data_IF_964796889739
#
_entry.id   IF_964796889739
#
_cell.length_a   1.000
_cell.length_b   1.000
_cell.length_c   1.000
_cell.angle_alpha   90.00
_cell.angle_beta   90.00
_cell.angle_gamma   90.00
#
_symmetry.space_group_name_H-M   'P 1'
#
loop_
_entity.id
_entity.type
_entity.pdbx_description
1 polymer ?
#
# COMPACT_ATOMS: atom_id res chain seq x y z
N UNK A 1 -10.19 -1.90 -22.33
CA UNK A 1 -10.13 -0.69 -20.97
C UNK A 1 -11.49 -0.47 -20.17
N UNK A 2 -12.47 -0.67 -20.53
CA UNK A 2 -13.54 -0.95 -19.83
C UNK A 2 -13.93 -2.35 -18.76
N UNK A 3 -13.54 -3.42 -19.23
CA UNK A 3 -13.63 -4.57 -18.58
C UNK A 3 -12.54 -4.70 -17.49
N UNK A 4 -11.60 -3.85 -17.17
CA UNK A 4 -10.42 -4.17 -16.25
C UNK A 4 -10.83 -3.05 -15.50
N UNK A 5 -11.92 -1.76 -15.03
CA UNK A 5 -12.55 -1.08 -14.01
C UNK A 5 -13.71 -1.57 -13.72
N UNK A 6 -13.96 -2.89 -14.05
CA UNK A 6 -15.54 -3.17 -13.64
C UNK A 6 -15.05 -4.45 -12.50
N UNK A 7 -13.92 -5.21 -12.43
CA UNK A 7 -13.48 -6.66 -11.60
C UNK A 7 -12.72 -5.71 -10.38
N UNK A 8 -12.14 -4.40 -9.85
CA UNK A 8 -11.48 -3.53 -8.68
C UNK A 8 -13.45 -3.17 -8.03
N UNK A 9 -14.20 -3.12 -8.45
CA UNK A 9 -15.65 -2.32 -8.08
C UNK A 9 -16.23 -3.29 -7.15
N UNK A 10 -16.33 -4.90 -7.55
CA UNK A 10 -17.09 -5.57 -7.23
C UNK A 10 -16.01 -7.24 -6.13
N UNK A 11 -16.12 -7.15 -5.26
CA UNK A 11 -15.00 -8.19 -4.45
C UNK A 11 -13.41 -7.78 -3.65
N UNK A 12 -13.41 -6.29 -3.09
CA UNK A 12 -11.95 -6.16 -2.44
C UNK A 12 -12.49 -7.46 -1.30
N UNK A 13 -12.79 -8.38 -1.45
CA UNK A 13 -11.97 -9.56 -0.43
C UNK A 13 -10.99 -9.75 0.42
N UNK A 14 -10.79 -8.85 1.33
CA UNK A 14 -9.13 -8.71 1.95
C UNK A 14 -8.97 -10.35 2.78
N UNK A 15 -8.44 -10.89 1.77
CA UNK A 15 -7.62 -12.55 2.46
C UNK A 15 -6.68 -11.78 3.56
N UNK A 16 -6.54 -11.79 4.68
CA UNK A 16 -5.56 -11.38 5.84
C UNK A 16 -4.03 -12.54 5.45
N UNK A 17 -3.42 -11.06 5.79
CA UNK A 17 -2.09 -10.65 5.23
C UNK A 17 -0.93 -11.86 5.98
N UNK A 18 -1.21 -13.05 6.23
CA UNK A 18 -0.30 -14.17 6.58
C UNK A 18 -0.56 -14.99 5.41
N UNK A 19 -1.28 -14.91 4.90
CA UNK A 19 -1.08 -15.75 3.48
C UNK A 19 -0.20 -15.22 2.34
N UNK A 20 1.00 -14.10 2.84
CA UNK A 20 1.82 -13.12 2.34
C UNK A 20 2.67 -14.25 1.98
N UNK A 21 3.18 -15.55 2.54
CA UNK A 21 4.36 -16.19 1.99
C UNK A 21 3.82 -17.36 1.02
N UNK A 22 2.38 -17.75 1.10
CA UNK A 22 2.27 -18.91 0.36
C UNK A 22 0.83 -18.25 -1.09
N UNK A 23 0.68 -17.03 -0.81
CA UNK A 23 -0.63 -16.57 -1.60
C UNK A 23 -0.02 -15.70 -2.29
N UNK A 24 1.63 -15.41 -3.23
CA UNK A 24 2.22 -14.50 -3.95
C UNK A 24 1.39 -15.18 -5.24
N UNK A 25 0.58 -15.20 -6.08
CA UNK A 25 0.49 -15.22 -7.04
C UNK A 25 -0.19 -14.40 -8.64
N UNK A 26 0.87 -14.02 -9.02
CA UNK A 26 1.35 -13.48 -10.43
C UNK A 26 1.41 -11.43 -9.97
N UNK A 27 2.73 -11.42 -9.35
CA UNK A 27 3.21 -10.54 -10.12
C UNK A 27 3.55 -10.60 -11.65
N UNK A 28 4.11 -9.61 -12.46
CA UNK A 28 4.62 -9.96 -13.88
C UNK A 28 5.85 -9.58 -13.45
N UNK A 29 6.77 -10.70 -13.76
CA UNK A 29 8.71 -10.22 -13.22
C UNK A 29 8.92 -9.63 -14.48
N UNK A 30 9.27 -8.20 -14.31
CA UNK A 30 9.93 -7.39 -15.22
C UNK A 30 11.09 -8.54 -15.36
N UNK A 31 11.96 -8.75 -16.73
CA UNK A 31 13.33 -9.47 -17.01
C UNK A 31 14.14 -8.37 -16.24
N UNK A 32 14.80 -8.74 -14.97
CA UNK A 32 16.28 -7.94 -14.74
C UNK A 32 17.60 -9.21 -14.90
N UNK A 33 18.38 -8.15 -15.72
CA UNK A 33 19.56 -8.64 -16.66
C UNK A 33 20.54 -9.49 -15.57
N UNK A 34 21.00 -10.53 -15.94
CA UNK A 34 22.27 -11.14 -15.20
C UNK A 34 23.36 -10.77 -15.02
N UNK A 35 23.80 -10.25 -13.61
CA UNK A 35 24.83 -10.07 -12.97
C UNK A 35 24.86 -10.00 -11.90
N UNK A 36 24.66 -10.46 -10.54
CA UNK A 36 24.68 -10.37 -9.33
C UNK A 36 24.02 -11.05 -8.41
N UNK A 37 24.57 -12.52 -8.24
CA UNK A 37 24.00 -13.76 -7.23
C UNK A 37 24.82 -13.76 -6.40
N UNK A 38 23.88 -12.91 -5.57
CA UNK A 38 24.36 -13.77 -3.80
C UNK A 38 23.12 -13.56 -2.97
N UNK A 39 21.89 -12.87 -3.57
CA UNK A 39 20.61 -13.02 -2.40
C UNK A 39 19.09 -12.55 -3.12
N UNK A 40 19.03 -13.14 -4.74
CA UNK A 40 17.88 -12.27 -5.96
C UNK A 40 17.04 -13.04 -5.28
N UNK A 41 16.84 -14.09 -4.41
CA UNK A 41 15.92 -15.04 -3.99
C UNK A 41 14.46 -14.35 -3.26
N UNK A 42 13.77 -14.62 -2.65
CA UNK A 42 12.13 -14.52 -2.05
C UNK A 42 12.82 -14.70 -0.76
N UNK A 43 13.99 -15.26 0.04
CA UNK A 43 14.68 -14.50 1.22
C UNK A 43 14.98 -13.38 1.56
N UNK A 44 14.52 -12.34 0.36
CA UNK A 44 14.70 -10.99 1.06
C UNK A 44 13.83 -10.11 1.53
N UNK A 45 12.16 -10.60 1.20
CA UNK A 45 10.98 -10.88 1.81
C UNK A 45 11.00 -11.06 2.97
N UNK A 46 11.31 -12.36 3.67
CA UNK A 46 11.97 -12.26 4.83
C UNK A 46 12.72 -10.67 5.81
N UNK A 47 14.06 -10.76 4.45
CA UNK A 47 14.77 -9.58 5.52
C UNK A 47 14.18 -8.28 5.34
N UNK A 48 12.65 -8.09 5.09
CA UNK A 48 12.05 -7.30 4.93
C UNK A 48 11.03 -6.89 5.98
N UNK A 49 10.69 -8.06 6.53
CA UNK A 49 9.57 -8.43 7.40
C UNK A 49 8.75 -7.46 8.32
N UNK A 50 9.98 -6.26 8.34
CA UNK A 50 9.14 -5.53 9.53
C UNK A 50 9.21 -4.40 8.49
N UNK A 51 8.96 -4.07 7.33
CA UNK A 51 8.03 -3.36 5.84
C UNK A 51 7.02 -3.68 5.98
N UNK A 52 6.86 -5.31 5.57
CA UNK A 52 5.48 -5.67 5.15
C UNK A 52 4.25 -5.41 6.49
N UNK A 53 4.76 -5.62 7.76
CA UNK A 53 4.49 -5.95 8.92
C UNK A 53 3.88 -4.22 9.30
N UNK A 54 4.73 -3.29 8.91
CA UNK A 54 3.96 -1.39 9.49
C UNK A 54 3.34 -1.56 7.85
N UNK A 55 3.65 -1.37 6.51
CA UNK A 55 2.44 -1.38 5.80
C UNK A 55 1.36 -2.25 5.87
N UNK A 56 1.12 -3.77 6.42
CA UNK A 56 0.25 -4.30 6.82
C UNK A 56 -0.87 -3.49 8.08
N UNK A 57 -0.19 -3.53 9.59
CA UNK A 57 -0.75 -2.42 10.31
C UNK A 57 -1.39 -0.95 10.01
N UNK A 58 -0.60 -0.43 9.33
CA UNK A 58 -1.13 0.79 8.69
C UNK A 58 -2.36 0.52 7.65
N UNK A 59 -2.65 -0.90 6.73
CA UNK A 59 -3.56 -0.66 5.88
C UNK A 59 -5.17 -1.30 6.97
N UNK A 60 -4.76 -2.04 7.63
CA UNK A 60 -5.64 -2.16 9.25
C UNK A 60 -6.10 -1.36 9.98
N UNK A 61 -5.03 -0.01 10.61
CA UNK A 61 -5.51 1.37 10.71
C UNK A 61 -6.78 1.78 10.39
N UNK A 62 -6.37 2.17 9.24
CA UNK A 62 -7.13 2.69 8.08
C UNK A 62 -8.86 1.89 7.87
N UNK A 63 -8.83 0.69 7.25
CA UNK A 63 -9.62 -0.47 7.42
C UNK A 63 -10.73 -0.17 8.60
N UNK A 64 -10.33 0.07 9.62
CA UNK A 64 -10.93 -0.33 11.34
C UNK A 64 -11.26 1.12 11.83
N UNK A 65 -10.93 1.83 11.23
CA UNK A 65 -10.66 3.31 11.85
C UNK A 65 -10.30 3.33 13.33
N UNK A 66 -8.91 2.49 13.49
CA UNK A 66 -8.22 2.63 14.64
C UNK A 66 -7.66 3.55 15.65
N UNK A 67 -8.08 4.05 16.69
CA UNK A 67 -7.38 4.40 17.56
C UNK A 67 -5.67 4.46 17.55
N UNK A 68 -5.03 5.75 18.06
CA UNK A 68 -3.78 5.44 18.05
C UNK A 68 -3.30 4.64 18.81
N UNK A 69 -3.86 4.55 20.35
CA UNK A 69 -4.07 2.73 20.70
C UNK A 69 -4.39 2.00 20.83
N UNK A 70 -5.20 1.42 19.70
CA UNK A 70 -5.50 0.15 18.76
C UNK A 70 -4.32 0.18 17.40
N UNK A 71 -4.14 1.26 16.99
CA UNK A 71 -2.94 1.01 16.05
C UNK A 71 -1.49 0.89 16.35
N UNK A 72 -0.94 1.45 18.06
CA UNK A 72 0.08 0.49 18.56
C UNK A 72 -0.01 -0.61 19.06
N UNK A 73 -0.98 -0.83 19.44
CA UNK A 73 -1.35 -2.71 20.05
C UNK A 73 -1.11 -3.46 19.03
N UNK A 74 -1.92 -3.13 17.71
CA UNK A 74 -2.00 -3.98 16.65
C UNK A 74 -0.46 -3.92 16.30
N UNK A 75 0.48 -2.75 16.16
CA UNK A 75 1.56 -3.06 15.29
C UNK A 75 2.37 -4.22 16.54
N UNK A 76 2.35 -3.88 17.86
CA UNK A 76 3.09 -4.64 18.60
C UNK A 76 2.61 -6.05 18.24
N UNK A 77 1.39 -6.85 18.83
CA UNK A 77 1.14 -7.87 18.01
C UNK A 77 1.47 -8.12 16.92
N UNK A 78 1.40 -7.84 16.25
CA UNK A 78 1.89 -8.38 15.01
C UNK A 78 2.91 -8.75 14.43
N UNK A 79 4.37 -7.85 15.43
CA UNK A 79 5.89 -8.36 15.23
C UNK A 79 5.50 -9.26 16.17
N UNK A 80 5.38 -9.35 17.51
CA UNK A 80 5.59 -10.64 18.71
C UNK A 80 4.96 -11.75 17.90
N UNK A 81 3.77 -11.50 17.45
CA UNK A 81 3.24 -13.07 16.84
C UNK A 81 3.97 -13.38 15.03
N UNK A 82 4.89 -12.73 14.54
CA UNK A 82 5.50 -12.68 13.39
C UNK A 82 7.23 -13.63 14.22
N UNK A 83 7.27 -12.77 14.65
CA UNK A 83 8.39 -13.25 15.40
C UNK A 83 8.74 -14.18 16.38
N UNK A 84 7.44 -14.50 16.84
CA UNK A 84 7.28 -15.95 17.96
C UNK A 84 7.61 -17.28 16.57
N UNK A 85 6.95 -17.05 15.61
CA UNK A 85 7.04 -18.12 14.38
C UNK A 85 8.02 -17.72 13.44
N UNK A 86 8.80 -16.79 13.17
CA UNK A 86 10.18 -16.78 12.32
C UNK A 86 11.34 -17.49 13.45
N UNK A 87 11.57 -16.81 14.65
CA UNK A 87 11.97 -17.40 15.35
C UNK A 87 12.55 -19.53 14.99
N UNK A 88 11.19 -20.02 15.23
CA UNK A 88 11.47 -21.40 14.94
C UNK A 88 11.35 -21.79 13.61
N UNK A 89 10.81 -21.21 12.70
CA UNK A 89 10.49 -21.95 11.37
C UNK A 89 11.84 -21.01 10.19
N UNK A 90 12.09 -19.60 10.46
CA UNK A 90 12.72 -18.74 9.28
C UNK A 90 13.43 -19.57 8.71
N UNK A 91 15.08 -20.16 8.63
CA UNK A 91 15.78 -21.33 7.90
C UNK A 91 14.84 -22.23 7.31
N UNK A 92 14.18 -22.83 7.59
CA UNK A 92 13.04 -24.13 7.01
C UNK A 92 11.89 -23.38 5.70
N UNK A 93 11.50 -22.18 6.16
CA UNK A 93 10.73 -21.08 6.04
C UNK A 93 11.62 -20.45 4.40
N UNK A 94 12.46 -20.34 4.62
CA UNK A 94 13.56 -19.22 3.13
C UNK A 94 13.57 -20.99 2.38
N UNK A 95 14.00 -22.23 3.00
CA UNK A 95 14.37 -22.99 1.90
C UNK A 95 13.41 -23.34 1.08
N UNK A 96 12.20 -23.64 1.90
CA UNK A 96 10.67 -24.21 1.38
C UNK A 96 10.59 -22.68 -0.16
N UNK A 97 10.59 -21.56 0.06
CA UNK A 97 10.37 -20.36 -0.09
C UNK A 97 10.98 -20.46 -1.62
N UNK A 98 12.39 -20.84 -1.52
CA UNK A 98 13.19 -20.29 -2.52
C UNK A 98 13.20 -21.86 -3.11
N UNK A 99 12.88 -23.04 -2.91
CA UNK A 99 12.34 -24.42 -3.40
C UNK A 99 11.32 -24.19 -4.42
N UNK A 100 10.10 -23.53 -3.86
CA UNK A 100 9.19 -23.25 -4.39
C UNK A 100 9.23 -22.19 -5.75
N UNK A 101 10.11 -21.38 -5.57
CA UNK A 101 10.16 -20.39 -6.71
C UNK A 101 10.92 -21.14 -8.10
N UNK A 102 11.92 -21.79 -7.38
CA UNK A 102 12.62 -22.38 -8.46
C UNK A 102 12.10 -23.13 -9.69
N UNK A 103 11.37 -24.06 -8.78
CA UNK A 103 9.99 -24.67 -9.26
C UNK A 103 9.06 -24.13 -10.64
N UNK A 104 8.93 -22.57 -9.66
CA UNK A 104 7.79 -21.77 -10.58
C UNK A 104 8.62 -21.19 -11.57
N UNK A 105 9.92 -20.50 -11.34
CA UNK A 105 10.82 -20.56 -12.49
C UNK A 105 11.02 -21.20 -13.84
N UNK A 106 11.22 -22.66 -13.57
CA UNK A 106 10.85 -23.63 -14.28
C UNK A 106 12.04 -24.86 -13.87
N UNK A 107 12.71 -24.92 -12.85
CA UNK A 107 13.69 -25.69 -12.34
C UNK A 107 13.07 -26.91 -12.29
N UNK A 108 13.89 -28.02 -12.52
CA UNK A 108 12.99 -29.54 -12.34
C UNK A 108 12.90 -30.14 -11.14
N UNK A 109 11.68 -30.69 -11.00
CA UNK A 109 11.20 -31.57 -9.42
C UNK A 109 10.38 -32.28 -9.80
N UNK A 110 10.39 -33.38 -9.38
CA UNK A 110 9.58 -34.87 -9.91
C UNK A 110 8.19 -34.89 -8.52
N UNK A 111 7.58 -36.27 -8.75
CA UNK A 111 6.44 -35.55 -8.11
C UNK A 111 6.66 -36.42 -6.61
N UNK A 112 7.99 -37.05 -6.31
CA UNK A 112 8.44 -37.11 -5.03
C UNK A 112 8.53 -36.56 -4.10
N UNK A 113 9.65 -35.34 -5.24
CA UNK A 113 10.36 -34.45 -4.30
C UNK A 113 9.64 -32.96 -3.72
N UNK A 114 8.04 -33.22 -4.89
CA UNK A 114 7.30 -32.55 -3.96
C UNK A 114 6.09 -33.04 -3.30
N UNK A 115 6.01 -34.53 -3.03
CA UNK A 115 5.27 -34.86 -1.47
C UNK A 115 6.01 -34.33 -0.21
N UNK A 116 7.66 -34.93 -0.68
CA UNK A 116 8.12 -34.15 0.23
C UNK A 116 8.52 -32.87 1.07
N UNK A 117 8.33 -31.87 -0.26
CA UNK A 117 7.64 -30.15 -0.17
C UNK A 117 6.61 -30.23 1.00
N UNK A 118 5.94 -30.84 0.62
CA UNK A 118 4.12 -30.89 0.72
C UNK A 118 4.35 -31.28 2.64
N UNK A 119 5.03 -32.48 2.62
CA UNK A 119 5.54 -33.00 4.15
C UNK A 119 5.97 -31.91 5.08
N UNK A 120 7.34 -31.72 4.59
CA UNK A 120 7.43 -29.89 5.41
C UNK A 120 7.32 -29.26 5.49
N UNK A 121 6.33 -28.57 4.54
CA UNK A 121 5.57 -27.38 4.67
C UNK A 121 3.80 -27.24 5.37
N UNK A 122 3.22 -28.42 5.60
CA UNK A 122 2.13 -28.97 6.23
C UNK A 122 2.32 -28.39 7.80
N UNK A 123 3.22 -28.90 8.49
CA UNK A 123 3.72 -28.99 10.15
C UNK A 123 3.79 -27.21 10.56
N UNK A 124 4.38 -26.23 9.18
CA UNK A 124 4.75 -25.30 9.91
C UNK A 124 3.03 -24.10 8.98
N UNK A 125 2.22 -24.83 8.05
CA UNK A 125 1.19 -24.07 7.41
C UNK A 125 0.41 -23.84 9.19
N UNK A 126 0.59 -25.33 9.63
CA UNK A 126 -0.54 -25.50 10.19
C UNK A 126 -0.06 -24.70 11.64
N UNK A 127 0.94 -24.81 12.49
CA UNK A 127 1.54 -23.57 13.26
C UNK A 127 1.11 -21.88 12.89
N UNK A 128 1.55 -21.85 11.43
CA UNK A 128 0.94 -20.51 11.22
C UNK A 128 -0.60 -20.03 11.11
N UNK A 129 -1.09 -21.05 10.41
CA UNK A 129 -3.03 -20.99 11.10
C UNK A 129 -3.47 -20.86 12.48
N UNK A 130 -2.57 -21.38 13.32
CA UNK A 130 -2.97 -21.25 14.77
C UNK A 130 -2.47 -20.62 15.33
N UNK A 131 -1.66 -20.00 15.28
CA UNK A 131 -0.75 -18.27 15.35
C UNK A 131 -1.59 -17.09 14.98
N UNK A 132 -2.07 -17.41 13.34
CA UNK A 132 -3.07 -16.15 13.27
C UNK A 132 -4.41 -16.07 13.62
N UNK A 133 -5.28 -17.46 13.77
CA UNK A 133 -6.35 -17.40 14.48
C UNK A 133 -6.36 -16.70 16.22
N UNK A 134 -4.74 -17.42 16.80
CA UNK A 134 -5.06 -17.29 18.17
C UNK A 134 -4.85 -15.40 18.18
N UNK A 135 -3.48 -14.74 17.37
CA UNK A 135 -3.13 -13.18 17.33
C UNK A 135 -4.60 -12.53 16.98
N UNK A 136 -5.70 -13.22 16.20
CA UNK A 136 -6.93 -12.97 15.63
C UNK A 136 -8.12 -12.57 17.12
N UNK A 137 -7.90 -13.56 17.64
CA UNK A 137 -8.66 -13.63 18.80
C UNK A 137 -8.38 -12.23 19.94
N UNK A 138 -6.99 -12.18 20.39
CA UNK A 138 -6.23 -10.76 20.92
C UNK A 138 -6.52 -10.02 20.20
N UNK A 139 -7.02 -9.70 19.42
CA UNK A 139 -6.81 -8.68 18.54
C UNK A 139 -8.03 -8.13 18.38
N UNK A 140 -9.06 -8.86 18.73
CA UNK A 140 -10.84 -8.79 18.39
C UNK A 140 -10.84 -7.87 19.98
N UNK A 141 -10.11 -8.47 20.98
CA UNK A 141 -10.39 -7.67 22.56
C UNK A 141 -10.41 -6.24 22.62
N UNK A 142 -9.46 -5.61 21.85
CA UNK A 142 -9.46 -4.33 21.57
C UNK A 142 -10.06 -3.83 20.20
N UNK A 143 -11.30 -4.54 20.39
CA UNK A 143 -11.70 -3.20 18.81
C UNK A 143 -13.54 -3.30 19.32
N UNK A 144 -14.21 -2.19 19.43
CA UNK A 144 -15.07 -1.81 19.64
C UNK A 144 -16.22 -2.79 18.77
N UNK A 145 -17.79 -2.76 19.06
CA UNK A 145 -18.62 -3.46 18.45
C UNK A 145 -18.81 -3.42 17.00
N UNK A 146 -18.52 -2.54 16.70
CA UNK A 146 -18.97 -1.68 14.86
C UNK A 146 -17.50 -2.87 14.59
N UNK A 147 -16.32 -2.40 14.70
CA UNK A 147 -15.22 -3.00 14.15
C UNK A 147 -15.28 -4.43 14.40
N UNK A 148 -15.58 -5.15 15.43
CA UNK A 148 -15.88 -6.49 15.57
C UNK A 148 -16.87 -7.02 14.57
N UNK A 149 -17.63 -6.01 14.33
CA UNK A 149 -18.92 -7.15 12.89
C UNK A 149 -17.87 -7.01 11.77
N UNK A 150 -16.84 -6.20 11.10
CA UNK A 150 -16.02 -6.07 10.07
C UNK A 150 -15.11 -7.27 10.24
N UNK A 151 -14.59 -7.63 11.62
CA UNK A 151 -13.74 -8.32 11.76
C UNK A 151 -14.33 -9.81 11.92
N UNK A 152 -15.76 -10.15 12.14
CA UNK A 152 -16.45 -11.69 12.21
C UNK A 152 -16.60 -11.83 10.81
N UNK A 153 -16.41 -10.63 9.52
CA UNK A 153 -16.77 -11.23 8.04
C UNK A 153 -15.77 -11.60 7.59
N UNK A 154 -14.39 -10.82 8.12
CA UNK A 154 -13.18 -10.86 7.46
C UNK A 154 -12.83 -12.23 8.02
N UNK A 155 -12.79 -12.80 9.23
CA UNK A 155 -12.56 -14.12 9.36
C UNK A 155 -13.11 -15.34 8.90
N UNK A 156 -14.26 -15.06 8.73
CA UNK A 156 -15.05 -16.51 7.92
C UNK A 156 -14.45 -16.58 6.27
N UNK A 157 -14.11 -15.05 5.98
CA UNK A 157 -13.36 -15.46 4.57
C UNK A 157 -12.14 -16.24 4.89
N UNK A 158 -11.37 -15.44 5.64
CA UNK A 158 -9.93 -16.27 6.04
C UNK A 158 -9.88 -17.39 6.37
N UNK A 159 -11.12 -17.86 7.21
CA UNK A 159 -11.19 -19.75 7.18
C UNK A 159 -11.37 -20.21 6.49
N UNK A 160 -11.84 -20.11 5.33
CA UNK A 160 -12.69 -20.56 4.00
C UNK A 160 -11.32 -20.50 2.97
N UNK A 161 -10.42 -19.50 3.33
CA UNK A 161 -9.02 -19.22 2.62
C UNK A 161 -8.10 -20.85 3.22
N UNK A 162 -8.33 -20.72 4.82
CA UNK A 162 -7.33 -21.83 5.35
C UNK A 162 -7.72 -23.40 4.80
N UNK A 163 -9.09 -23.71 4.67
CA UNK A 163 -9.47 -24.45 4.59
C UNK A 163 -9.02 -24.75 2.97
N UNK A 164 -9.04 -24.01 1.80
CA UNK A 164 -8.95 -23.95 0.64
C UNK A 164 -7.23 -24.45 0.50
N UNK A 165 -6.19 -23.67 1.11
CA UNK A 165 -4.64 -24.39 1.02
C UNK A 165 -4.41 -25.23 1.97
N UNK A 166 -4.83 -25.69 3.47
CA UNK A 166 -4.91 -26.69 3.65
C UNK A 166 -5.40 -28.10 2.55
N UNK A 167 -6.69 -27.88 2.00
CA UNK A 167 -6.60 -28.74 0.80
C UNK A 167 -5.68 -29.10 -0.55
N UNK A 168 -5.01 -27.98 -0.68
CA UNK A 168 -3.97 -28.17 -1.65
C UNK A 168 -3.12 -28.45 -1.38
N UNK A 169 -2.31 -27.97 0.75
CA UNK A 169 -1.03 -28.89 0.88
C UNK A 169 -1.60 -30.86 1.21
N UNK A 170 -2.82 -30.73 1.39
CA UNK A 170 -3.09 -32.27 1.79
C UNK A 170 -3.23 -32.82 0.28
N UNK A 171 -3.55 -32.54 -0.25
CA UNK A 171 -3.03 -33.31 -2.09
C UNK A 171 -1.47 -33.21 -2.59
N UNK A 172 -0.94 -32.14 -2.23
CA UNK A 172 0.72 -32.37 -2.26
C UNK A 172 1.12 -33.69 -1.68
N UNK A 173 1.02 -34.03 -0.52
CA UNK A 173 1.00 -34.67 0.48
C UNK A 173 0.48 -35.75 0.12
N UNK A 174 -0.46 -36.26 -0.42
CA UNK A 174 -1.11 -37.57 -0.80
C UNK A 174 -0.51 -38.03 -1.97
N UNK A 175 0.21 -36.69 -3.05
CA UNK A 175 0.57 -37.20 -4.39
C UNK A 175 -0.69 -37.40 -5.43
N UNK A 176 -1.86 -36.68 -4.88
CA UNK A 176 -2.78 -36.59 -5.83
C UNK A 176 -2.48 -34.92 -6.95
N UNK A 177 -1.64 -33.92 -6.07
CA UNK A 177 -1.11 -33.00 -6.93
C UNK A 177 -0.40 -33.33 -8.05
N UNK A 178 0.31 -33.07 -9.19
CA UNK A 178 1.38 -33.11 -10.06
C UNK A 178 2.03 -31.79 -9.92
N UNK A 179 3.44 -31.79 -10.33
CA UNK A 179 4.64 -30.94 -10.79
C UNK A 179 3.76 -29.50 -11.61
N UNK A 180 2.98 -30.42 -12.96
CA UNK A 180 2.56 -29.01 -13.50
C UNK A 180 1.43 -28.23 -13.11
N UNK A 181 0.52 -29.51 -12.37
CA UNK A 181 -0.39 -28.65 -11.60
C UNK A 181 -0.48 -27.85 -10.47
N UNK A 182 1.03 -27.96 -9.84
CA UNK A 182 1.30 -27.09 -8.71
C UNK A 182 2.25 -26.32 -9.30
N UNK A 183 2.89 -26.12 -10.40
CA UNK A 183 3.47 -24.80 -11.00
C UNK A 183 2.30 -23.82 -11.76
N UNK A 184 1.39 -24.44 -12.33
CA UNK A 184 0.29 -23.71 -12.51
C UNK A 184 -1.42 -24.17 -12.15
N UNK A 185 -1.43 -23.51 -10.59
CA UNK A 185 -2.63 -24.03 -10.13
C UNK A 185 -4.22 -23.75 -11.01
N UNK A 186 -4.18 -22.18 -11.31
CA UNK A 186 -5.02 -21.67 -12.31
C UNK A 186 -5.32 -22.34 -13.30
N UNK A 187 -4.49 -22.74 -14.24
CA UNK A 187 -4.80 -22.98 -15.54
C UNK A 187 -5.54 -24.64 -15.14
N UNK A 188 -5.07 -25.47 -13.77
CA UNK A 188 -5.71 -26.95 -14.21
C UNK A 188 -6.83 -26.53 -13.20
N UNK A 189 -7.17 -25.66 -12.71
CA UNK A 189 -8.62 -25.41 -11.95
C UNK A 189 -9.63 -25.11 -12.77
N UNK A 190 -9.62 -24.08 -14.00
CA UNK A 190 -10.00 -23.98 -15.18
C UNK A 190 -10.40 -25.31 -16.08
N UNK A 191 -9.36 -26.08 -16.28
CA UNK A 191 -9.55 -27.35 -17.04
C UNK A 191 -10.93 -28.18 -16.54
N UNK A 192 -10.54 -28.32 -14.52
CA UNK A 192 -11.42 -29.51 -13.91
C UNK A 192 -12.80 -28.66 -14.16
N UNK A 193 -13.11 -27.56 -13.81
CA UNK A 193 -14.12 -26.92 -14.55
C UNK A 193 -15.19 -27.10 -15.90
N UNK A 194 -13.95 -26.59 -16.64
CA UNK A 194 -14.44 -27.20 -17.78
C UNK A 194 -15.03 -28.86 -18.13
N UNK A 195 -13.83 -29.42 -17.78
CA UNK A 195 -14.59 -31.22 -17.73
C UNK A 195 -15.80 -31.50 -16.78
N UNK A 196 -15.95 -30.92 -15.98
CA UNK A 196 -17.27 -30.85 -15.09
C UNK A 196 -18.50 -30.52 -15.70
N UNK A 197 -18.24 -29.06 -16.13
CA UNK A 197 -19.27 -29.11 -17.21
C UNK A 197 -19.80 -29.52 -18.43
N UNK A 198 -18.54 -30.13 -19.12
CA UNK A 198 -18.75 -31.13 -20.40
C UNK A 198 -19.07 -32.57 -20.23
N UNK A 199 -18.81 -32.97 -18.75
CA UNK A 199 -19.86 -34.21 -18.06
C UNK A 199 -20.86 -34.37 -18.19
N UNK A 200 -21.46 -32.80 -18.00
CA UNK A 200 -22.37 -32.79 -17.59
C UNK A 200 -23.72 -33.21 -18.69
N UNK A 201 -24.17 -34.30 -18.78
CA UNK A 201 -25.54 -34.87 -19.41
C UNK A 201 -25.71 -33.91 -20.56
N UNK A 202 -26.18 -33.23 -21.94
CA UNK A 202 -26.72 -32.55 -22.50
C UNK A 202 -28.05 -33.11 -22.27
N UNK A 203 -28.68 -32.24 -21.57
CA UNK A 203 -30.28 -32.26 -21.56
C UNK A 203 -30.60 -31.89 -22.87
N UNK A 204 -31.05 -32.80 -23.45
CA UNK A 204 -31.94 -33.30 -24.42
C UNK A 204 -32.77 -32.47 -24.53
N UNK A 205 -32.87 -31.13 -25.52
CA UNK A 205 -33.66 -29.91 -25.32
C UNK A 205 -35.04 -30.20 -25.31
N UNK A 206 -35.76 -30.20 -24.45
CA UNK A 206 -37.86 -30.22 -24.49
C UNK A 206 -37.46 -30.33 -25.71
N UNK A 207 -38.41 -31.23 -26.25
CA UNK A 207 -39.13 -31.80 -27.67
C UNK A 207 -40.00 -29.99 -28.04
N UNK A 208 -39.62 -29.25 -29.07
CA UNK A 208 -40.74 -28.57 -29.36
C UNK A 208 -42.24 -28.43 -28.59
N UNK A 209 -42.65 -27.89 -28.14
CA UNK A 209 -44.03 -27.75 -27.94
C UNK A 209 -44.53 -27.29 -28.97
N UNK A 210 -45.35 -28.01 -29.31
CA UNK A 210 -46.48 -27.54 -30.57
C UNK A 210 -46.62 -26.49 -30.36
N UNK A 211 -46.87 -25.11 -31.69
CA UNK A 211 -47.60 -23.99 -31.60
C UNK A 211 -49.00 -24.42 -31.62
N UNK A 212 -49.73 -24.33 -30.11
CA UNK A 212 -51.10 -24.05 -30.32
C UNK A 212 -51.67 -23.69 -29.56
N UNK A 213 -52.83 -22.71 -30.08
CA UNK A 213 -54.01 -21.70 -29.35
C UNK A 213 -53.54 -20.46 -28.46
N UNK A 214 -54.40 -19.37 -28.89
CA UNK A 214 -53.99 -18.45 -28.50
C UNK A 214 -54.86 -18.52 -26.91
N UNK A 215 -54.71 -17.72 -25.54
CA UNK A 215 -55.23 -17.37 -24.72
C UNK A 215 -56.51 -16.86 -24.70
N UNK A 216 -57.48 -17.53 -24.45
CA UNK A 216 -58.87 -16.41 -24.16
C UNK A 216 -58.24 -15.90 -23.39
N UNK A 217 -59.13 -14.68 -23.01
CA UNK A 217 -59.60 -13.57 -21.82
C UNK A 217 -59.95 -14.36 -21.02
N UNK A 218 -59.77 -14.64 -19.31
CA UNK A 218 -60.42 -14.96 -18.46
C UNK A 218 -60.59 -14.09 -17.04
N UNK A 219 -61.54 -13.85 -17.08
CA UNK A 219 -61.51 -12.77 -15.80
C UNK A 219 -60.99 -13.00 -15.12
N UNK A 220 -60.30 -11.73 -13.59
CA UNK A 220 -59.50 -12.11 -12.65
C UNK A 220 -60.85 -11.46 -11.57
N UNK A 221 -61.19 -12.29 -10.57
CA UNK A 221 -62.07 -12.37 -9.59
C UNK A 221 -61.07 -11.53 -8.35
N UNK A 222 -61.12 -10.71 -7.41
CA UNK A 222 -60.50 -10.39 -6.84
C UNK A 222 -60.22 -11.47 -5.28
N UNK A 223 -58.83 -11.13 -5.40
CA UNK A 223 -58.68 -11.91 -3.83
C UNK A 223 -57.61 -10.96 -3.02
N UNK A 224 -58.67 -10.30 -1.97
CA UNK A 224 -58.18 -10.23 -0.82
C UNK A 224 -57.08 -10.53 0.14
N UNK A 225 -56.43 -9.44 0.75
CA UNK A 225 -55.41 -9.06 1.47
C UNK A 225 -55.70 -9.92 2.85
N UNK A 226 -54.73 -10.50 3.31
CA UNK A 226 -54.71 -11.24 4.44
C UNK A 226 -54.19 -9.95 5.44
N UNK A 227 -55.11 -9.00 6.35
CA UNK A 227 -54.60 -8.64 7.78
C UNK A 227 -54.37 -9.51 9.01
N UNK A 228 -53.23 -9.57 9.28
CA UNK A 228 -52.70 -10.72 10.25
C UNK A 228 -52.03 -9.71 11.13
N UNK A 229 -53.19 -9.30 12.39
CA UNK A 229 -52.70 -9.07 13.45
C UNK A 229 -52.35 -10.29 14.15
N UNK A 230 -51.20 -9.58 15.16
CA UNK A 230 -51.36 -9.91 16.47
C UNK A 230 -50.70 -11.44 17.00
N UNK A 231 -49.18 -11.95 17.04
CA UNK A 231 -48.52 -12.41 19.15
C UNK A 231 -48.04 -11.71 19.52
N UNK A 232 -47.56 -11.57 21.04
CA UNK A 232 -46.57 -11.10 21.52
C UNK A 232 -45.39 -12.12 21.79
N UNK A 233 -44.37 -11.60 21.47
CA UNK A 233 -43.33 -12.69 21.92
C UNK A 233 -42.90 -12.33 23.46
N UNK A 234 -43.33 -13.24 24.38
CA UNK A 234 -42.57 -13.58 25.42
C UNK A 234 -41.18 -13.38 25.96
N UNK A 235 -41.32 -11.80 26.78
CA UNK A 235 -39.78 -11.52 26.99
C UNK A 235 -39.49 -12.71 28.04
N UNK A 236 -38.31 -13.41 27.89
CA UNK A 236 -38.01 -13.89 28.56
C UNK A 236 -36.73 -12.97 29.54
N UNK A 237 -36.90 -13.31 30.51
CA UNK A 237 -36.34 -12.18 31.53
C UNK A 237 -34.86 -13.36 32.07
N UNK A 238 -33.91 -13.18 31.84
CA UNK A 238 -32.96 -13.75 32.70
C UNK A 238 -32.40 -12.98 34.14
N UNK A 239 -33.01 -13.45 34.76
CA UNK A 239 -33.28 -13.34 36.75
C UNK A 239 -31.79 -13.96 36.80
N UNK A 240 -30.47 -13.03 37.58
CA UNK A 240 -29.92 -13.41 38.52
C UNK A 240 -28.33 -13.50 37.61
N UNK A 241 -27.63 -12.17 37.93
CA UNK A 241 -26.45 -11.76 37.92
C UNK A 241 -25.69 -10.62 38.54
N UNK A 242 -26.28 -10.25 39.76
CA UNK A 242 -25.41 -9.24 40.63
C UNK A 242 -23.92 -9.23 40.58
N UNK A 243 -23.05 -8.44 40.68
CA UNK A 243 -22.14 -8.12 41.86
C UNK A 243 -20.85 -7.91 40.10
N UNK A 244 -20.94 -7.00 39.64
CA UNK A 244 -19.65 -6.43 39.59
C UNK A 244 -19.85 -4.98 38.52
N UNK A 245 -19.75 -3.90 38.91
CA UNK A 245 -19.88 -3.06 38.43
C UNK A 245 -18.48 -1.83 38.33
N UNK A 246 -18.01 -1.39 37.66
CA UNK A 246 -16.89 -0.08 37.85
C UNK A 246 -17.31 1.22 38.56
N UNK A 247 -16.74 2.13 38.98
CA UNK A 247 -17.31 3.21 39.74
C UNK A 247 -17.89 3.89 38.72
N UNK A 248 -18.77 4.64 38.41
CA UNK A 248 -19.39 6.26 37.67
C UNK A 248 -18.39 6.80 37.30
N UNK A 249 -18.56 7.76 36.33
CA UNK A 249 -17.00 8.75 35.97
C UNK A 249 -18.17 9.88 36.54
N UNK A 250 -18.83 10.43 37.57
CA UNK A 250 -19.51 12.00 37.88
C UNK A 250 -18.83 11.95 39.04
N UNK A 251 -17.20 12.45 39.23
CA UNK A 251 -17.03 13.56 40.50
C UNK A 251 -15.86 13.96 39.62
N UNK A 252 -15.92 14.78 38.59
CA UNK A 252 -14.56 15.31 38.12
C UNK A 252 -14.75 16.88 38.14
N UNK A 253 -14.12 18.00 39.04
CA UNK A 253 -14.07 19.10 39.52
C UNK A 253 -14.35 19.82 38.10
N UNK A 254 -14.79 21.24 38.56
CA UNK A 254 -14.85 21.85 37.31
C UNK A 254 -13.50 22.45 36.89
N UNK A 255 -12.73 22.94 36.03
CA UNK A 255 -11.26 23.79 35.98
C UNK A 255 -12.07 25.09 36.31
N UNK A 256 -11.18 25.44 36.93
CA UNK A 256 -10.91 27.16 38.04
C UNK A 256 -11.13 28.08 36.92
N UNK A 257 -11.29 29.10 37.22
CA UNK A 257 -11.50 30.41 36.34
C UNK A 257 -10.11 31.31 36.32
N UNK A 258 -9.32 31.09 35.36
CA UNK A 258 -7.73 31.87 35.13
C UNK A 258 -8.60 33.15 35.87
N UNK A 259 -7.72 33.85 36.46
CA UNK A 259 -8.10 34.92 37.31
C UNK A 259 -6.99 36.00 36.51
N UNK A 260 -7.70 37.30 35.79
CA UNK A 260 -7.55 38.08 35.48
C UNK A 260 -6.15 38.93 36.23
N UNK A 261 -4.97 39.30 36.04
CA UNK A 261 -4.30 39.62 36.65
C UNK A 261 -3.89 41.19 36.08
N UNK A 262 -4.83 42.35 36.33
CA UNK A 262 -4.69 43.34 35.80
C UNK A 262 -3.30 44.31 36.16
N UNK A 263 -2.90 44.78 35.17
CA UNK A 263 -2.03 46.39 34.97
C UNK A 263 -1.05 46.63 36.20
N UNK A 264 0.00 46.64 35.96
CA UNK A 264 0.69 48.54 36.24
C UNK A 264 2.23 48.67 35.61
N UNK A 265 2.15 49.92 35.33
CA UNK A 265 3.63 50.81 35.09
C UNK A 265 4.30 50.00 33.94
N UNK A 266 4.28 51.28 32.95
CA UNK A 266 5.48 52.27 32.14
C UNK A 266 6.26 52.75 33.16
N UNK A 267 7.30 52.63 32.99
CA UNK A 267 8.29 54.19 33.19
C UNK A 267 8.81 54.14 31.73
N UNK A 268 8.99 55.00 30.41
CA UNK A 268 10.19 56.23 30.61
C UNK A 268 11.30 55.81 29.98
N UNK A 269 12.00 55.73 29.09
CA UNK A 269 13.06 55.84 28.40
C UNK A 269 14.42 55.62 28.82
N UNK A 270 15.12 54.79 28.65
CA UNK A 270 16.24 55.87 27.86
C UNK A 270 17.10 54.69 26.86
N UNK A 271 16.90 55.86 25.68
CA UNK A 271 17.72 55.60 24.27
C UNK A 271 18.80 54.30 24.60
N UNK A 272 19.26 53.28 24.08
CA UNK A 272 20.65 52.33 23.40
C UNK A 272 20.69 53.47 22.55
N UNK A 273 22.25 53.96 22.17
CA UNK A 273 22.99 54.11 21.17
C UNK A 273 22.85 52.33 19.75
N UNK A 274 22.03 52.61 18.48
CA UNK A 274 22.75 52.12 17.55
C UNK A 274 24.04 51.73 17.55
N UNK A 275 24.08 50.86 17.83
CA UNK A 275 24.91 50.01 16.88
C UNK A 275 25.08 49.16 15.90
N UNK A 276 25.94 49.72 15.07
CA UNK A 276 25.57 49.29 13.16
C UNK A 276 26.60 47.97 13.26
N UNK A 277 26.09 47.05 14.12
CA UNK A 277 27.61 45.98 13.64
C UNK A 277 26.27 44.42 13.30
N UNK A 278 25.32 44.61 12.16
CA UNK A 278 24.76 43.32 11.89
C UNK A 278 25.79 42.64 10.70
N UNK A 279 26.63 41.45 10.88
CA UNK A 279 27.37 40.64 9.87
C UNK A 279 26.60 40.54 9.33
N UNK A 280 26.71 41.19 8.07
CA UNK A 280 26.06 40.55 6.45
C UNK A 280 26.71 39.45 6.18
N UNK A 281 26.64 38.31 6.94
CA UNK A 281 26.98 37.02 6.61
C UNK A 281 26.18 36.29 5.50
N UNK A 282 25.67 37.27 4.43
CA UNK A 282 25.00 36.83 2.76
C UNK A 282 25.30 35.48 2.43
N UNK A 283 25.41 34.70 3.11
CA UNK A 283 26.17 33.13 2.93
C UNK A 283 24.95 32.97 1.97
N UNK A 284 24.89 33.47 0.64
CA UNK A 284 23.97 32.56 -0.62
C UNK A 284 24.68 31.42 -0.55
N UNK A 285 23.67 30.36 -0.22
CA UNK A 285 23.49 29.31 0.28
C UNK A 285 23.76 28.76 -1.49
N UNK A 286 25.22 27.83 -1.95
CA UNK A 286 25.09 27.81 -3.28
C UNK A 286 23.92 26.87 -3.70
N UNK A 287 22.98 26.87 -3.94
CA UNK A 287 21.56 26.32 -4.40
C UNK A 287 22.19 25.37 -4.88
N UNK A 288 22.25 24.04 -4.08
CA UNK A 288 22.91 22.50 -4.23
C UNK A 288 21.83 22.34 -5.29
N UNK A 289 22.27 21.89 -6.60
CA UNK A 289 21.09 20.90 -7.45
C UNK A 289 20.74 20.09 -7.35
N UNK A 290 20.76 19.32 -6.01
CA UNK A 290 20.40 18.40 -5.60
C UNK A 290 18.85 18.53 -5.75
N UNK A 291 18.48 16.79 -6.19
CA UNK A 291 16.90 16.75 -6.69
C UNK A 291 16.12 17.03 -5.39
N UNK A 292 16.62 16.61 -4.29
CA UNK A 292 16.23 17.64 -3.14
C UNK A 292 15.18 18.90 -3.26
N UNK A 293 16.60 20.03 -3.46
CA UNK A 293 16.17 20.86 -3.49
C UNK A 293 15.49 21.90 -4.80
N UNK A 294 15.08 20.87 -5.85
CA UNK A 294 13.98 20.61 -6.43
C UNK A 294 12.59 20.93 -6.03
N UNK A 295 12.32 19.93 -5.16
CA UNK A 295 10.94 19.64 -4.51
C UNK A 295 10.53 20.65 -3.53
N UNK A 296 11.36 21.18 -2.93
CA UNK A 296 11.33 22.13 -2.44
C UNK A 296 10.51 23.65 -2.73
N UNK A 297 11.52 23.72 -4.15
CA UNK A 297 10.98 24.64 -5.41
C UNK A 297 9.59 24.51 -5.71
N UNK A 298 9.56 23.10 -6.06
CA UNK A 298 7.97 22.79 -6.37
C UNK A 298 7.04 23.02 -5.70
N UNK A 299 7.37 22.17 -4.41
CA UNK A 299 6.10 22.47 -3.15
C UNK A 299 5.90 24.02 -3.08
N UNK A 300 6.90 24.95 -2.72
CA UNK A 300 6.62 26.86 -3.05
C UNK A 300 5.94 27.02 -4.44
N UNK A 301 5.88 26.94 -5.18
CA UNK A 301 5.37 26.82 -6.43
C UNK A 301 4.38 26.67 -6.42
N UNK A 302 3.67 25.46 -5.37
CA UNK A 302 1.95 24.73 -5.98
C UNK A 302 1.89 25.41 -4.46
N UNK A 303 2.33 25.89 -3.73
CA UNK A 303 1.90 26.52 -2.33
C UNK A 303 0.91 28.37 -2.98
N UNK A 304 2.03 28.94 -4.00
CA UNK A 304 2.06 30.14 -4.34
C UNK A 304 0.75 30.24 -5.54
N UNK A 305 0.75 29.18 -6.23
CA UNK A 305 0.12 29.03 -7.14
C UNK A 305 -1.34 28.82 -7.15
N UNK A 306 -1.66 27.70 -5.64
CA UNK A 306 -3.12 27.95 -5.41
C UNK A 306 -3.63 28.26 -4.64
N UNK A 307 -2.60 29.36 -3.90
CA UNK A 307 -2.98 30.06 -2.91
C UNK A 307 -3.64 29.49 -1.56
N UNK A 308 -2.68 28.49 -1.57
CA UNK A 308 -3.21 27.34 -0.16
C UNK A 308 -2.84 28.25 1.21
N UNK A 309 -4.13 28.31 2.42
CA UNK A 309 -4.49 28.45 3.13
C UNK A 309 -2.78 28.15 4.58
N UNK A 310 -3.09 28.24 5.30
CA UNK A 310 -2.15 28.11 6.40
C UNK A 310 -2.15 26.79 7.20
N UNK A 311 -3.13 25.84 7.04
CA UNK A 311 -3.31 24.69 7.37
C UNK A 311 -3.00 23.60 6.31
N UNK A 312 -3.03 24.30 4.75
CA UNK A 312 -2.73 23.45 3.59
C UNK A 312 -1.43 23.52 3.65
N UNK A 313 -0.96 24.81 3.83
CA UNK A 313 0.66 24.93 3.66
C UNK A 313 1.12 24.14 4.44
N UNK A 314 0.85 24.34 6.05
CA UNK A 314 1.61 22.97 7.09
C UNK A 314 1.49 21.64 6.42
N UNK A 315 0.22 21.40 5.69
CA UNK A 315 0.57 20.17 5.43
C UNK A 315 1.20 19.37 4.03
N UNK A 316 1.31 20.45 3.18
CA UNK A 316 2.06 20.52 2.15
C UNK A 316 3.67 20.04 2.43
N UNK A 317 3.54 21.09 3.66
CA UNK A 317 5.52 21.07 3.94
C UNK A 317 5.88 19.95 4.75
N UNK A 318 4.80 19.00 5.91
CA UNK A 318 4.97 17.47 6.22
C UNK A 318 5.15 16.70 5.42
N UNK A 319 4.25 16.39 4.34
CA UNK A 319 4.27 15.72 2.95
C UNK A 319 5.62 15.79 2.26
N UNK A 320 5.83 17.53 2.33
CA UNK A 320 7.94 17.37 1.55
C UNK A 320 8.21 16.17 2.74
N UNK A 321 8.27 16.88 3.70
CA UNK A 321 9.56 16.22 4.91
C UNK A 321 9.62 14.89 5.01
N UNK A 322 8.66 14.07 5.01
CA UNK A 322 8.04 12.39 4.53
C UNK A 322 8.86 12.09 3.22
N UNK A 323 8.54 12.93 1.95
CA UNK A 323 8.91 12.52 1.08
C UNK A 323 10.76 12.50 1.26
N UNK A 324 10.96 13.73 1.67
CA UNK A 324 12.87 14.09 1.87
C UNK A 324 13.27 12.80 2.82
N UNK A 325 12.69 12.16 3.95
CA UNK A 325 13.27 11.03 4.83
C UNK A 325 13.25 10.24 4.00
N UNK A 326 12.40 9.51 3.59
CA UNK A 326 12.40 8.37 2.01
C UNK A 326 13.70 8.68 1.42
N UNK A 327 13.39 9.81 0.59
CA UNK A 327 14.91 9.76 -0.02
C UNK A 327 16.18 9.84 0.53
N UNK A 328 16.00 10.41 1.48
CA UNK A 328 17.44 10.40 2.24
C UNK A 328 17.82 8.81 2.68
N UNK A 329 17.18 8.42 3.28
CA UNK A 329 16.65 6.87 3.72
C UNK A 329 17.47 5.80 2.81
N UNK A 330 16.78 6.41 1.25
CA UNK A 330 17.32 5.58 0.23
C UNK A 330 18.59 5.96 -0.13
N UNK A 331 18.86 6.72 -0.53
CA UNK A 331 20.47 7.85 -0.53
C UNK A 331 21.50 7.25 0.16
N UNK A 332 21.05 6.65 1.37
CA UNK A 332 21.84 6.78 2.36
C UNK A 332 22.48 5.24 2.59
N UNK A 333 21.17 4.31 1.98
CA UNK A 333 21.78 3.02 2.05
C UNK A 333 22.31 2.72 0.87
N UNK A 334 22.74 3.25 0.27
CA UNK A 334 23.18 3.12 -1.50
C UNK A 334 24.61 4.20 -1.88
N UNK A 335 24.63 5.01 -0.89
CA UNK A 335 25.49 5.98 -0.48
C UNK A 335 27.17 5.25 -1.15
N UNK A 336 27.42 3.83 -0.61
CA UNK A 336 28.51 3.48 -0.61
C UNK A 336 28.73 2.99 -2.26
N UNK A 337 27.72 2.83 -3.07
CA UNK A 337 27.93 2.06 -4.26
C UNK A 337 27.90 3.49 -5.38
N UNK A 338 27.14 4.10 -4.84
CA UNK A 338 27.40 6.16 -5.22
C UNK A 338 28.79 6.23 -5.78
N UNK A 339 29.63 6.49 -4.52
CA UNK A 339 30.82 6.86 -4.60
C UNK A 339 31.70 5.97 -5.24
N UNK A 340 31.67 4.66 -4.71
CA UNK A 340 31.73 3.41 -5.85
C UNK A 340 32.41 3.71 -7.57
N UNK A 341 30.75 4.13 -7.70
CA UNK A 341 30.66 4.46 -9.49
C UNK A 341 31.43 6.03 -9.39
N UNK A 342 31.08 7.02 -8.96
CA UNK A 342 31.91 8.44 -8.68
C UNK A 342 33.67 8.36 -8.75
N UNK A 343 33.75 7.75 -8.23
CA UNK A 343 35.22 7.11 -7.62
C UNK A 343 35.78 6.53 -9.48
N UNK A 344 35.33 5.60 -9.83
CA UNK A 344 35.76 4.43 -11.35
C UNK A 344 35.11 5.58 -12.22
N UNK A 345 34.53 6.64 -12.32
CA UNK A 345 34.10 7.36 -13.31
C UNK A 345 35.76 8.65 -13.31
N UNK A 346 36.11 9.13 -12.17
CA UNK A 346 37.17 10.05 -12.24
C UNK A 346 38.24 9.61 -12.33
N UNK A 347 38.53 8.41 -11.75
CA UNK A 347 39.81 7.43 -12.68
C UNK A 347 39.96 7.19 -14.10
N UNK A 348 38.63 7.07 -14.37
CA UNK A 348 38.95 7.06 -16.04
C UNK A 348 38.63 7.99 -16.85
N UNK A 349 38.34 9.14 -16.39
CA UNK A 349 38.50 10.35 -16.53
C UNK A 349 40.02 11.27 -16.24
N UNK A 350 40.90 10.63 -15.28
CA UNK A 350 42.08 10.62 -15.65
C UNK A 350 42.81 10.26 -16.40
N UNK A 351 42.97 8.93 -16.78
CA UNK A 351 43.75 8.44 -17.84
C UNK A 351 43.84 8.97 -19.33
N UNK A 352 44.95 9.60 -19.78
CA UNK A 352 45.37 10.05 -20.51
C UNK A 352 45.77 9.21 -22.31
N UNK A 353 45.40 7.98 -21.71
CA UNK A 353 45.98 6.82 -22.91
C UNK A 353 45.04 7.28 -24.43
N UNK A 354 45.33 7.85 -25.15
CA UNK A 354 44.69 8.23 -26.92
C UNK A 354 44.10 6.76 -27.66
N UNK A 355 45.13 5.60 -27.08
CA UNK A 355 44.36 4.65 -27.97
C UNK A 355 43.26 3.86 -27.22
N UNK A 356 42.46 4.30 -25.85
CA UNK A 356 41.51 3.30 -25.41
C UNK A 356 40.74 4.92 -25.05
N UNK A 357 40.67 5.82 -25.72
CA UNK A 357 39.47 7.05 -25.41
C UNK A 357 38.08 6.83 -25.87
N UNK A 358 37.90 6.13 -27.03
CA UNK A 358 36.59 5.83 -27.27
C UNK A 358 35.94 4.55 -25.80
N UNK A 359 36.93 3.53 -25.55
CA UNK A 359 35.68 2.97 -24.62
C UNK A 359 35.96 3.21 -22.89
N UNK A 360 37.15 4.44 -23.22
CA UNK A 360 36.90 4.58 -21.80
C UNK A 360 35.52 5.66 -21.35
N UNK A 361 34.97 6.35 -22.87
CA UNK A 361 33.79 7.24 -23.00
C UNK A 361 32.19 6.37 -22.65
N UNK A 362 32.70 5.08 -23.80
CA UNK A 362 31.50 4.24 -23.45
C UNK A 362 31.14 3.83 -21.89
N UNK A 363 32.53 3.32 -21.52
CA UNK A 363 32.38 3.23 -19.88
C UNK A 363 31.91 4.01 -19.03
N UNK A 364 32.29 5.06 -18.96
CA UNK A 364 32.03 6.22 -18.26
C UNK A 364 30.34 6.58 -18.39
N UNK A 365 29.78 6.24 -19.60
CA UNK A 365 28.58 6.30 -20.02
C UNK A 365 27.84 5.17 -19.28
N UNK A 366 28.44 3.81 -19.12
CA UNK A 366 27.68 3.06 -18.48
C UNK A 366 27.36 3.20 -16.78
N UNK A 367 28.24 3.75 -16.19
CA UNK A 367 28.39 4.57 -14.88
C UNK A 367 27.95 5.23 -14.89
N UNK A 368 27.42 6.17 -15.85
CA UNK A 368 26.47 7.40 -15.48
C UNK A 368 24.99 6.95 -15.48
N UNK A 369 24.90 5.37 -16.65
CA UNK A 369 23.53 5.30 -16.61
C UNK A 369 23.06 4.65 -15.25
N UNK A 370 23.88 3.75 -14.96
CA UNK A 370 24.11 2.92 -13.33
C UNK A 370 23.86 3.79 -12.05
N UNK A 371 24.22 4.87 -11.98
CA UNK A 371 24.02 6.05 -11.33
C UNK A 371 22.98 6.26 -11.60
N UNK A 372 22.29 6.36 -12.67
CA UNK A 372 21.00 6.77 -13.20
C UNK A 372 19.91 6.24 -12.50
N UNK A 373 20.03 4.89 -12.50
CA UNK A 373 19.05 4.17 -12.65
C UNK A 373 19.00 3.72 -10.79
N UNK A 374 20.14 3.93 -10.12
CA UNK A 374 20.13 3.88 -8.66
C UNK A 374 19.17 4.99 -8.45
N UNK A 375 19.36 6.40 -8.57
CA UNK A 375 18.58 7.75 -8.18
C UNK A 375 17.33 7.61 -8.77
N UNK A 376 17.06 6.70 -9.57
CA UNK A 376 15.39 6.28 -10.43
C UNK A 376 14.71 6.42 -9.22
N UNK A 377 14.49 5.37 -7.84
CA UNK A 377 13.61 5.40 -7.39
C UNK A 377 13.11 6.74 -6.03
N UNK A 378 14.29 7.58 -5.88
CA UNK A 378 14.21 9.47 -5.63
C UNK A 378 12.86 9.78 -6.53
N UNK A 379 13.47 10.19 -7.98
CA UNK A 379 12.64 10.35 -8.72
C UNK A 379 11.06 9.93 -8.87
N UNK A 380 10.68 8.40 -8.76
CA UNK A 380 9.66 7.90 -8.52
C UNK A 380 9.12 8.52 -7.61
N UNK A 381 9.86 8.77 -5.95
CA UNK A 381 9.26 8.77 -4.67
C UNK A 381 8.37 10.77 -5.33
N UNK A 382 9.46 11.41 -6.18
CA UNK A 382 8.71 12.41 -6.49
C UNK A 382 7.31 12.30 -7.35
N UNK A 383 7.29 11.87 -8.23
CA UNK A 383 6.15 11.09 -8.90
C UNK A 383 4.81 10.81 -8.46
N UNK A 384 5.39 9.76 -7.98
CA UNK A 384 4.27 8.86 -7.58
C UNK A 384 3.58 9.26 -5.94
N UNK A 385 4.55 9.74 -5.41
CA UNK A 385 4.19 9.90 -3.98
C UNK A 385 3.94 11.98 -3.81
N UNK A 386 4.61 12.62 -4.22
CA UNK A 386 4.76 14.14 -3.57
C UNK A 386 3.38 14.92 -4.49
N UNK A 387 3.85 14.46 -6.05
CA UNK A 387 2.71 15.11 -6.67
C UNK A 387 1.27 14.77 -6.08
N UNK A 388 0.94 13.66 -6.40
CA UNK A 388 -0.41 12.84 -6.17
C UNK A 388 -0.94 13.45 -4.67
N UNK A 389 -0.10 13.34 -3.47
CA UNK A 389 -0.44 14.01 -2.18
C UNK A 389 -0.91 15.32 -2.57
N UNK A 390 -0.32 16.64 -3.20
CA UNK A 390 -0.02 18.09 -2.80
C UNK A 390 -1.50 17.92 -3.98
N UNK A 391 -1.58 17.26 -5.17
CA UNK A 391 -2.59 17.18 -5.73
C UNK A 391 -3.98 17.52 -5.00
N UNK A 392 -4.46 16.72 -3.86
CA UNK A 392 -5.23 16.59 -3.60
C UNK A 392 -5.51 17.67 -2.59
N UNK A 393 -4.22 18.81 -1.59
CA UNK A 393 -4.79 19.68 -1.35
C UNK A 393 -5.53 21.11 -1.49
N UNK A 394 -5.41 21.20 -2.31
CA UNK A 394 -6.06 22.46 -3.26
C UNK A 394 -7.58 21.83 -3.53
N UNK A 395 -8.37 22.87 -2.82
CA UNK A 395 -9.94 23.36 -3.20
C UNK A 395 -10.48 23.13 -4.58
N UNK A 396 -11.74 22.45 -4.63
CA UNK A 396 -12.66 22.84 -6.39
C UNK A 396 -11.91 24.09 -6.56
N UNK A 397 -12.43 25.10 -5.51
CA UNK A 397 -12.21 26.57 -5.84
C UNK A 397 -10.99 27.11 -6.12
N UNK A 398 -10.23 26.70 -5.81
CA UNK A 398 -8.67 26.87 -5.44
C UNK A 398 -8.07 26.57 -7.10
N UNK A 399 -8.79 25.70 -6.88
CA UNK A 399 -8.64 24.68 -8.61
C UNK A 399 -8.73 25.52 -9.77
N UNK A 400 -10.03 25.82 -9.92
CA UNK A 400 -10.42 26.89 -10.96
C UNK A 400 -9.90 28.11 -11.26
N UNK A 401 -9.67 28.96 -9.80
CA UNK A 401 -9.28 30.02 -9.81
C UNK A 401 -8.10 29.89 -10.27
N UNK A 402 -6.91 28.99 -9.86
CA UNK A 402 -5.80 28.61 -10.98
C UNK A 402 -5.77 28.75 -12.17
N UNK A 403 -6.23 27.86 -12.48
CA UNK A 403 -6.77 27.62 -13.97
C UNK A 403 -7.15 28.93 -14.79
N UNK A 404 -7.92 29.79 -14.62
CA UNK A 404 -7.96 31.12 -15.02
C UNK A 404 -7.42 32.22 -14.97
N UNK A 405 -6.86 31.67 -13.77
CA UNK A 405 -5.05 32.68 -13.90
C UNK A 405 -3.89 32.65 -15.01
N UNK A 406 -4.33 31.41 -15.13
CA UNK A 406 -3.42 30.84 -16.20
C UNK A 406 -3.94 31.50 -18.01
N UNK A 407 -5.15 30.61 -17.94
CA UNK A 407 -5.82 31.14 -19.15
C UNK A 407 -5.49 32.66 -19.59
N UNK A 408 -5.62 33.34 -18.30
CA UNK A 408 -5.09 35.03 -18.45
C UNK A 408 -3.86 35.08 -18.84
N UNK A 409 -2.64 34.50 -18.29
CA UNK A 409 -1.54 34.97 -18.24
C UNK A 409 -1.08 34.57 -19.86
N UNK A 410 -1.73 33.12 -20.18
CA UNK A 410 -1.46 32.68 -21.92
C UNK A 410 -1.86 33.99 -22.70
N UNK A 411 -2.98 34.04 -22.47
CA UNK A 411 -3.30 35.22 -23.52
C UNK A 411 -2.80 36.89 -23.72
N UNK A 412 -2.21 37.08 -22.27
CA UNK A 412 -1.55 38.50 -22.30
C UNK A 412 -0.05 37.72 -22.88
N UNK A 413 0.74 36.61 -22.52
CA UNK A 413 1.83 36.55 -23.10
C UNK A 413 1.67 36.53 -24.70
N UNK A 414 0.69 36.12 -25.81
CA UNK A 414 0.38 35.87 -26.85
C UNK A 414 0.29 37.54 -27.35
N UNK A 415 -0.51 38.05 -26.27
CA UNK A 415 -0.52 39.83 -26.87
C UNK A 415 0.39 40.23 -27.26
N UNK A 416 1.41 40.30 -25.92
CA UNK A 416 3.34 40.97 -26.25
C UNK A 416 3.74 40.58 -27.53
N UNK A 417 3.73 39.10 -27.57
CA UNK A 417 4.73 38.45 -28.65
C UNK A 417 4.11 38.88 -30.08
N UNK A 418 3.45 39.44 -30.08
CA UNK A 418 2.50 39.62 -31.68
C UNK A 418 2.70 41.27 -31.44
N UNK A 419 2.93 41.74 -30.53
CA UNK A 419 3.25 43.51 -30.27
C UNK A 419 5.10 43.54 -30.56
N UNK A 420 5.48 42.59 -30.03
CA UNK A 420 6.69 42.94 -30.32
C UNK A 420 7.37 42.28 -31.61
N UNK A 421 6.37 41.53 -32.41
CA UNK A 421 6.54 41.07 -33.58
C UNK A 421 6.55 42.44 -34.61
N UNK A 422 5.32 42.81 -34.46
CA UNK A 422 4.61 43.86 -35.08
C UNK A 422 6.20 44.74 -34.82
N UNK A 423 6.24 45.68 -33.67
CA UNK A 423 7.40 46.38 -33.79
C UNK A 423 9.13 46.10 -34.30
N UNK A 424 9.07 44.58 -34.54
CA UNK A 424 10.04 44.58 -35.51
C UNK A 424 9.90 44.22 -37.01
N UNK A 425 8.99 44.25 -37.09
CA UNK A 425 8.85 44.49 -38.82
C UNK A 425 8.76 46.02 -39.33
N UNK A 426 8.92 47.21 -38.64
CA UNK A 426 8.74 48.63 -39.02
C UNK A 426 10.65 49.05 -38.33
#
# INVERSE_FOLDING_TARGET
>A
MELFTMIMKRRCSAALAVGVLVGFAAAPAIAQNDRQSESTGYGAVIDNIDLLLDNYANFLARKYDLTDEQDAYTRQLLRERSYEFLDQYEDELRDLVDRLFEVRTGADMDDQELIEWGQRVAPIYEKARDLIIQGNNDWREILSDSQKRIHDEDLKLMYKSFETTEEQIQRIVSGEMTVEEFRNPRRFRNKSASRANSARPRQTPPPPTAQGAPPSPTDSPARMQPTGAGEPIRRITPEGAAENAPPNPRDVPPPRPRSERRATRNPESPQPKQVENQPRTARRSSKSNSPVGEWERYVEQFIARYKLNDEQTQQAHAILADCKKQAESYTRSRQSMIEEIDKRAAELKADKDKQTASKRKAEISKLEQRKADLLAPISQIFERQLKPKLEKLPTRAQRRAAEQAEAKKSKEGTRRSRRAEKDSEE
#
